data_IF_224940668319
#
_entry.id   IF_224940668319
#
_cell.length_a   1.000
_cell.length_b   1.000
_cell.length_c   1.000
_cell.angle_alpha   90.00
_cell.angle_beta   90.00
_cell.angle_gamma   90.00
#
_symmetry.space_group_name_H-M   'P 1'
#
loop_
_entity.id
_entity.type
_entity.pdbx_description
1 polymer ?
#
# COMPACT_ATOMS: atom_id res chain seq x y z
N UNK A 1 -11.26 -33.01 15.92
CA UNK A 1 -10.26 -31.84 15.42
C UNK A 1 -10.48 -31.26 14.50
N UNK A 2 -11.43 -30.94 14.01
CA UNK A 2 -11.74 -30.22 12.87
C UNK A 2 -12.10 -28.57 12.94
N UNK A 3 -12.69 -28.14 13.23
CA UNK A 3 -13.55 -27.04 13.52
C UNK A 3 -12.77 -26.09 14.58
N UNK A 4 -12.83 -26.10 15.85
CA UNK A 4 -11.92 -25.91 16.67
C UNK A 4 -10.82 -24.65 16.38
N UNK A 5 -9.67 -25.97 15.79
CA UNK A 5 -8.23 -25.48 14.75
C UNK A 5 -8.54 -24.30 13.71
N UNK A 6 -10.15 -24.57 13.05
CA UNK A 6 -10.20 -23.50 12.20
C UNK A 6 -10.87 -22.20 12.61
N UNK A 7 -11.47 -22.60 13.23
CA UNK A 7 -12.06 -20.72 13.98
C UNK A 7 -10.67 -20.50 14.58
N UNK A 8 -9.55 -20.51 15.64
CA UNK A 8 -8.50 -20.00 16.17
C UNK A 8 -7.70 -19.74 14.80
N UNK A 9 -7.61 -20.49 13.74
CA UNK A 9 -6.61 -20.23 12.72
C UNK A 9 -7.44 -18.98 11.98
N UNK A 10 -8.72 -18.60 11.97
CA UNK A 10 -9.11 -17.67 11.22
C UNK A 10 -9.46 -16.15 11.73
N UNK A 11 -9.17 -16.94 13.41
CA UNK A 11 -9.19 -15.28 14.59
C UNK A 11 -7.61 -14.99 14.26
N UNK A 12 -6.97 -15.76 14.38
CA UNK A 12 -5.44 -15.10 14.22
C UNK A 12 -5.11 -14.69 13.01
N UNK A 13 -5.78 -15.09 11.50
CA UNK A 13 -5.31 -14.24 10.34
C UNK A 13 -6.13 -13.39 10.33
N UNK A 14 -7.45 -12.85 10.79
CA UNK A 14 -8.20 -11.72 10.95
C UNK A 14 -7.70 -10.43 12.05
N UNK A 15 -6.94 -10.76 13.24
CA UNK A 15 -6.40 -9.96 13.80
C UNK A 15 -5.41 -9.72 13.66
N UNK A 16 -4.19 -10.48 12.84
CA UNK A 16 -2.70 -10.42 12.17
C UNK A 16 -3.45 -8.99 10.79
N UNK A 17 -4.29 -9.30 10.15
CA UNK A 17 -4.82 -8.36 8.79
C UNK A 17 -5.08 -6.66 9.57
N UNK A 18 -5.94 -7.19 10.37
CA UNK A 18 -6.38 -5.62 11.23
C UNK A 18 -5.76 -4.97 11.53
N UNK A 19 -4.47 -5.78 12.57
CA UNK A 19 -3.43 -4.90 12.95
C UNK A 19 -2.64 -4.68 12.04
N UNK A 20 -2.08 -5.31 11.08
CA UNK A 20 -1.27 -4.80 10.09
C UNK A 20 -1.88 -3.58 9.00
N UNK A 21 -3.33 -3.08 8.74
CA UNK A 21 -3.69 -2.57 8.36
C UNK A 21 -3.37 -1.28 9.39
N UNK A 22 -4.03 -1.44 10.93
CA UNK A 22 -3.94 -0.22 11.31
C UNK A 22 -2.40 0.46 11.15
N UNK A 23 -1.10 -0.25 11.46
CA UNK A 23 0.25 -0.22 11.39
C UNK A 23 0.81 0.64 10.10
N UNK A 24 -0.11 -0.04 9.07
CA UNK A 24 0.57 0.51 7.65
C UNK A 24 -0.27 1.94 7.69
N UNK A 25 -1.20 2.41 7.13
CA UNK A 25 -2.22 3.04 7.34
C UNK A 25 -1.32 4.64 7.86
N UNK A 26 -1.02 4.04 8.84
CA UNK A 26 -0.41 5.81 9.50
C UNK A 26 1.57 5.47 8.70
N UNK A 27 1.64 4.45 7.93
CA UNK A 27 3.10 4.86 7.33
C UNK A 27 3.02 4.90 5.79
N UNK A 28 1.55 5.18 5.16
CA UNK A 28 1.22 5.50 3.69
C UNK A 28 1.71 7.11 4.22
N UNK A 29 0.82 7.73 5.08
CA UNK A 29 0.78 9.57 4.94
C UNK A 29 2.43 9.62 5.14
N UNK A 30 2.90 9.16 5.63
CA UNK A 30 4.80 9.44 6.23
C UNK A 30 5.11 9.14 4.65
N UNK A 31 4.97 8.01 3.86
CA UNK A 31 5.53 7.78 2.67
C UNK A 31 5.44 8.83 1.72
N UNK A 32 3.95 9.56 1.41
CA UNK A 32 3.26 10.38 0.38
C UNK A 32 4.25 11.53 0.78
N UNK A 33 3.82 12.29 1.90
CA UNK A 33 4.90 13.33 2.15
C UNK A 33 6.00 13.41 2.28
N UNK A 34 6.79 12.21 2.01
CA UNK A 34 8.27 11.85 2.00
C UNK A 34 8.50 12.39 0.70
N UNK A 35 8.10 11.16 -0.01
CA UNK A 35 7.75 11.44 -1.77
C UNK A 35 7.73 12.49 -2.10
N UNK A 36 6.68 13.51 -1.83
CA UNK A 36 6.26 14.71 -2.59
C UNK A 36 7.28 15.88 -2.05
N UNK A 37 8.23 15.59 -0.74
CA UNK A 37 9.06 16.22 -0.70
C UNK A 37 10.49 15.94 -1.73
N UNK A 38 11.03 14.89 -1.50
CA UNK A 38 11.86 14.48 -2.58
C UNK A 38 11.28 14.67 -4.06
N UNK A 39 10.32 14.99 -4.66
CA UNK A 39 9.97 15.09 -5.87
C UNK A 39 10.32 16.95 -5.88
N UNK A 40 9.89 17.26 -4.94
CA UNK A 40 10.06 19.14 -4.87
C UNK A 40 11.96 19.11 -4.59
N UNK A 41 12.51 18.83 -4.21
CA UNK A 41 13.68 18.82 -4.41
C UNK A 41 14.44 18.17 -5.25
N UNK A 42 13.88 17.08 -6.06
CA UNK A 42 14.48 16.41 -7.12
C UNK A 42 14.48 17.71 -8.48
N UNK A 43 13.39 18.46 -8.54
CA UNK A 43 12.99 19.42 -9.16
C UNK A 43 14.43 20.84 -9.38
N UNK A 44 14.86 20.65 -8.01
CA UNK A 44 16.01 21.95 -7.52
C UNK A 44 17.13 21.42 -7.64
N UNK A 45 17.60 20.45 -7.09
CA UNK A 45 18.99 19.25 -7.07
C UNK A 45 19.10 18.39 -7.27
N UNK A 46 20.00 17.52 -7.75
CA UNK A 46 20.19 16.13 -7.73
C UNK A 46 21.22 16.11 -7.24
N UNK A 47 21.07 16.13 -6.29
CA UNK A 47 22.17 16.04 -5.02
C UNK A 47 22.58 14.02 -4.81
N UNK A 48 23.19 13.63 -3.94
CA UNK A 48 23.22 12.50 -3.45
C UNK A 48 22.40 12.10 -2.39
N UNK A 49 22.00 13.10 -1.69
CA UNK A 49 21.01 12.91 -0.57
C UNK A 49 19.49 13.00 -1.19
N UNK A 50 19.67 13.81 -2.07
CA UNK A 50 18.37 13.33 -2.47
C UNK A 50 17.48 12.43 -3.21
N UNK A 51 18.93 11.62 -4.09
CA UNK A 51 18.50 10.57 -4.99
C UNK A 51 18.30 9.08 -3.34
N UNK A 52 19.28 9.42 -2.37
CA UNK A 52 19.25 8.44 -1.39
C UNK A 52 17.39 9.04 -0.56
N UNK A 53 16.70 10.06 -0.32
CA UNK A 53 15.56 10.02 -0.05
C UNK A 53 14.88 9.26 -1.18
N UNK A 54 15.03 9.58 -2.70
CA UNK A 54 14.28 9.09 -3.37
C UNK A 54 14.11 7.82 -3.57
N UNK A 55 15.47 6.99 -3.35
CA UNK A 55 14.91 5.43 -2.93
C UNK A 55 14.65 4.97 -1.83
N UNK A 56 14.60 5.83 -1.16
CA UNK A 56 13.77 5.50 0.29
C UNK A 56 12.39 5.59 0.01
N UNK A 57 11.51 6.48 -0.42
CA UNK A 57 10.29 6.20 -0.92
C UNK A 57 10.24 5.16 -1.82
N UNK A 58 10.80 4.87 -2.88
CA UNK A 58 10.27 4.06 -3.80
C UNK A 58 10.42 2.72 -2.95
N UNK A 59 11.44 2.09 -2.17
CA UNK A 59 11.30 1.21 -1.11
C UNK A 59 10.13 1.30 -0.34
N UNK A 60 9.95 2.36 0.33
CA UNK A 60 8.33 2.48 0.92
C UNK A 60 6.91 2.08 0.11
N UNK A 61 7.11 2.87 -1.15
CA UNK A 61 5.73 2.24 -1.61
C UNK A 61 5.92 0.53 -2.32
N UNK A 62 7.25 0.26 -2.62
CA UNK A 62 7.49 -1.38 -3.01
C UNK A 62 6.51 -2.39 -1.61
N UNK A 63 6.86 -1.75 -0.34
CA UNK A 63 6.76 -2.05 0.87
C UNK A 63 5.15 -2.26 1.22
N UNK A 64 4.33 -1.16 0.89
CA UNK A 64 3.16 -1.03 0.73
C UNK A 64 2.52 -1.82 -0.17
N UNK A 65 2.55 -1.57 -1.47
CA UNK A 65 2.18 -3.04 -2.57
C UNK A 65 2.53 -4.35 -2.35
N UNK A 66 3.27 -4.56 -1.72
CA UNK A 66 3.62 -5.85 -0.96
C UNK A 66 2.45 -6.41 0.17
N UNK A 67 2.58 -5.22 1.41
CA UNK A 67 1.81 -5.68 2.19
C UNK A 67 0.06 -5.38 1.64
N UNK A 68 -0.18 -4.66 1.09
CA UNK A 68 -1.64 -4.73 0.09
C UNK A 68 -2.09 -6.15 -0.70
N UNK A 69 -0.88 -6.70 -1.14
CA UNK A 69 -0.95 -7.77 -1.88
C UNK A 69 -0.96 -8.92 -1.25
N UNK A 70 -0.42 -9.02 -0.04
CA UNK A 70 -0.71 -9.82 1.45
C UNK A 70 -1.97 -9.93 2.00
N UNK A 71 -2.87 -8.40 2.26
CA UNK A 71 -3.91 -8.48 2.67
C UNK A 71 -5.09 -8.83 1.73
N UNK A 72 -4.57 -8.64 0.63
CA UNK A 72 -5.81 -9.47 -0.59
C UNK A 72 -6.36 -10.89 -0.55
N UNK A 73 -4.56 -11.48 -0.14
CA UNK A 73 -4.47 -12.67 -0.63
C UNK A 73 -5.03 -13.45 0.95
N UNK A 74 -4.84 -12.52 2.13
CA UNK A 74 -5.39 -13.13 3.83
C UNK A 74 -6.82 -12.65 3.42
N UNK A 75 -7.76 -12.13 2.67
CA UNK A 75 -9.06 -11.93 2.76
C UNK A 75 -9.56 -13.10 1.60
N UNK A 76 -8.77 -13.57 0.61
CA UNK A 76 -9.53 -14.52 0.12
C UNK A 76 -9.29 -16.16 1.38
N UNK A 77 -8.23 -16.20 1.97
CA UNK A 77 -8.20 -17.46 3.11
C UNK A 77 -9.14 -16.99 3.86
N UNK A 78 -9.32 -16.26 4.49
CA UNK A 78 -10.66 -15.75 5.47
C UNK A 78 -12.02 -15.79 4.34
N UNK A 79 -12.16 -15.62 3.67
CA UNK A 79 -13.71 -16.06 2.45
C UNK A 79 -13.60 -18.06 2.41
N UNK A 80 -12.77 -18.34 2.30
CA UNK A 80 -12.54 -20.48 1.89
C UNK A 80 -12.59 -20.42 3.33
N UNK A 81 -12.18 -19.63 4.81
CA UNK A 81 -12.76 -20.28 5.99
C UNK A 81 -14.24 -19.96 6.05
N UNK A 82 -15.34 -19.11 5.44
CA UNK A 82 -16.44 -19.14 5.86
C UNK A 82 -16.80 -17.91 6.02
N UNK A 83 -16.28 -16.69 5.93
CA UNK A 83 -16.59 -15.64 6.11
C UNK A 83 -17.02 -14.68 4.31
N UNK A 84 -17.57 -13.72 4.54
CA UNK A 84 -18.15 -13.28 3.46
C UNK A 84 -17.51 -11.80 3.71
N UNK A 85 -16.35 -11.11 3.56
CA UNK A 85 -15.23 -9.86 3.17
C UNK A 85 -15.20 -9.62 1.63
N UNK A 86 -15.99 -8.29 1.64
CA UNK A 86 -15.86 -7.53 0.31
C UNK A 86 -14.44 -7.21 0.11
N UNK A 87 -13.93 -7.48 -0.92
CA UNK A 87 -12.73 -7.00 -1.56
C UNK A 87 -12.77 -5.76 -2.21
N UNK A 88 -13.95 -5.25 -2.36
CA UNK A 88 -13.46 -3.81 -3.09
C UNK A 88 -12.64 -2.59 -2.68
N UNK A 89 -12.85 -2.22 -1.59
CA UNK A 89 -12.00 -1.25 -0.82
C UNK A 89 -10.11 -1.42 -1.03
N UNK A 90 -10.16 -2.68 -2.31
CA UNK A 90 -8.61 -2.89 -2.30
C UNK A 90 -8.65 -2.74 -3.65
N UNK A 91 -9.29 -2.43 -4.12
CA UNK A 91 -9.50 -2.24 -5.72
C UNK A 91 -8.70 -1.40 -6.68
N UNK A 92 -8.64 -0.36 -5.92
CA UNK A 92 -8.38 1.13 -6.46
C UNK A 92 -6.68 0.76 -6.14
N UNK A 93 -6.16 -0.27 -5.19
CA UNK A 93 -4.89 -0.40 -5.11
C UNK A 93 -4.42 -1.53 -6.70
N UNK A 94 -5.23 -2.54 -6.99
CA UNK A 94 -4.99 -3.12 -8.24
C UNK A 94 -4.69 -2.01 -9.59
N UNK A 95 -5.55 -0.76 -9.24
CA UNK A 95 -5.58 -0.11 -10.82
C UNK A 95 -3.80 0.57 -10.34
N UNK A 96 -3.82 0.52 -8.79
CA UNK A 96 -2.15 1.44 -8.97
C UNK A 96 -1.00 1.06 -9.29
N UNK A 97 -1.20 -0.18 -9.42
CA UNK A 97 -0.07 -1.17 -9.74
C UNK A 97 0.98 -0.84 -11.42
N UNK A 98 0.32 -0.61 -12.08
CA UNK A 98 0.65 0.01 -13.47
C UNK A 98 1.73 1.61 -12.92
N UNK A 99 1.29 2.46 -12.48
CA UNK A 99 1.80 3.64 -12.34
C UNK A 99 3.00 3.34 -11.12
N UNK A 100 3.38 2.30 -10.52
CA UNK A 100 4.57 2.16 -9.72
C UNK A 100 5.51 1.89 -10.80
N UNK A 101 5.16 0.40 -11.60
CA UNK A 101 5.89 -0.17 -12.66
C UNK A 101 6.10 1.36 -13.68
N UNK A 102 5.93 2.33 -13.84
CA UNK A 102 5.65 3.29 -14.83
C UNK A 102 7.34 4.28 -13.57
N UNK A 103 6.28 4.48 -12.72
CA UNK A 103 7.51 5.27 -11.82
C UNK A 103 8.90 4.62 -11.78
N UNK A 104 9.03 3.34 -11.54
CA UNK A 104 9.98 1.98 -11.64
C UNK A 104 10.76 2.59 -12.47
N UNK A 105 10.37 2.34 -13.75
CA UNK A 105 10.77 2.53 -15.19
C UNK A 105 11.64 4.02 -15.53
N UNK A 106 10.49 4.97 -14.88
CA UNK A 106 11.36 6.25 -15.21
C UNK A 106 12.51 6.41 -14.56
N UNK A 107 12.65 5.63 -13.09
CA UNK A 107 13.79 6.11 -12.40
C UNK A 107 14.91 5.41 -12.66
N UNK A 108 14.67 4.23 -12.99
CA UNK A 108 15.78 3.21 -13.67
C UNK A 108 16.12 3.83 -15.34
N UNK A 109 15.38 4.74 -15.85
CA UNK A 109 15.99 5.56 -17.01
C UNK A 109 16.16 6.77 -16.75
N UNK A 110 16.79 6.95 -15.24
CA UNK A 110 16.90 8.38 -15.38
C UNK A 110 15.90 9.99 -16.11
N UNK A 111 14.87 9.27 -15.91
CA UNK A 111 13.81 10.28 -16.50
C UNK A 111 13.43 10.80 -15.26
N UNK A 112 13.88 11.99 -15.04
CA UNK A 112 13.63 12.93 -13.20
C UNK A 112 12.24 13.64 -12.92
N UNK A 113 12.47 14.12 -14.53
CA UNK A 113 10.89 15.02 -14.64
C UNK A 113 9.27 13.92 -14.41
N UNK A 114 9.49 12.85 -15.36
CA UNK A 114 8.62 12.00 -15.05
C UNK A 114 8.38 11.15 -13.74
N UNK A 115 9.56 10.75 -13.14
CA UNK A 115 9.35 10.81 -11.48
C UNK A 115 8.34 11.93 -10.69
N UNK A 116 9.32 12.99 -10.80
CA UNK A 116 8.54 13.96 -10.23
C UNK A 116 7.16 13.99 -10.46
N UNK A 117 6.63 14.03 -11.93
CA UNK A 117 5.58 13.90 -12.30
C UNK A 117 4.13 13.46 -11.57
N UNK A 118 4.80 11.92 -11.97
CA UNK A 118 4.16 10.51 -11.04
C UNK A 118 3.97 10.68 -9.81
N UNK A 119 5.08 11.16 -9.10
CA UNK A 119 5.14 11.56 -7.61
C UNK A 119 3.84 12.50 -7.57
N UNK A 120 3.47 13.61 -7.92
CA UNK A 120 2.28 14.33 -7.46
C UNK A 120 1.71 14.39 -8.36
N UNK A 121 1.64 13.88 -9.54
CA UNK A 121 -0.27 14.07 -9.73
C UNK A 121 -0.42 12.35 -9.67
N UNK A 122 -0.11 11.48 -9.64
CA UNK A 122 -0.47 9.95 -9.56
C UNK A 122 -0.45 9.17 -8.04
N UNK A 123 0.44 9.44 -8.12
CA UNK A 123 1.11 8.77 -6.79
C UNK A 123 0.31 9.10 -5.33
N UNK A 124 0.68 10.35 -5.12
CA UNK A 124 0.03 11.30 -3.54
C UNK A 124 -1.82 10.84 -3.65
N UNK A 125 -2.22 11.12 -4.92
CA UNK A 125 -3.97 10.82 -5.08
C UNK A 125 -3.84 9.54 -4.85
N UNK A 126 -3.38 8.35 -5.25
CA UNK A 126 -3.69 6.71 -4.99
C UNK A 126 -3.35 6.53 -3.65
N UNK A 127 -1.85 7.34 -2.96
CA UNK A 127 -1.34 7.09 -1.36
C UNK A 127 -2.66 7.57 -0.68
N UNK A 128 -3.28 8.14 -1.17
CA UNK A 128 -4.71 8.31 -0.25
C UNK A 128 -6.12 7.83 -0.47
N UNK A 129 -6.00 7.68 -1.75
CA UNK A 129 -7.73 6.67 -1.83
C UNK A 129 -7.41 5.79 -1.62
N UNK A 130 -6.46 4.74 -1.58
CA UNK A 130 -5.74 3.09 -0.83
C UNK A 130 -5.45 4.00 0.26
N UNK A 131 -5.26 4.46 1.56
CA UNK A 131 -5.44 4.76 2.44
C UNK A 131 -6.72 4.92 2.61
N UNK A 132 -7.50 5.56 2.31
CA UNK A 132 -8.66 5.52 2.58
C UNK A 132 -9.52 3.98 2.20
N UNK A 133 -9.53 3.51 1.51
CA UNK A 133 -9.70 2.02 1.12
C UNK A 133 -9.19 0.58 1.76
N UNK A 134 -8.25 1.12 2.75
CA UNK A 134 -7.59 0.47 3.83
C UNK A 134 -8.76 0.77 5.18
N UNK A 135 -9.10 1.83 5.55
CA UNK A 135 -9.88 2.56 6.56
C UNK A 135 -11.17 1.55 6.59
N UNK A 136 -11.45 1.27 5.31
CA UNK A 136 -13.04 1.10 4.57
C UNK A 136 -13.37 -0.48 4.86
N UNK A 137 -11.61 -1.22 4.46
CA UNK A 137 -11.52 -2.32 4.49
C UNK A 137 -11.85 -3.00 5.90
N UNK A 138 -10.96 -2.02 7.48
CA UNK A 138 -11.03 -2.12 8.91
C UNK A 138 -12.09 -2.30 9.39
N UNK A 139 -13.22 -1.05 8.62
CA UNK A 139 -14.60 -1.48 9.25
C UNK A 139 -15.54 -2.85 9.10
N UNK A 140 -14.99 -3.35 7.95
CA UNK A 140 -15.32 -4.33 6.93
C UNK A 140 -15.23 -5.73 7.71
N UNK A 141 -14.24 -5.68 8.32
CA UNK A 141 -12.86 -6.99 8.97
C UNK A 141 -13.95 -6.79 10.95
N UNK A 142 -14.34 -5.48 11.51
CA UNK A 142 -14.78 -5.56 12.30
C UNK A 142 -15.81 -6.16 12.40
N UNK A 143 -16.83 -5.84 11.66
CA UNK A 143 -18.28 -6.38 11.20
C UNK A 143 -18.32 -7.82 11.19
N UNK A 144 -17.22 -8.60 10.62
CA UNK A 144 -17.20 -9.58 10.14
C UNK A 144 -16.86 -10.81 11.00
N UNK A 145 -15.97 -9.93 12.39
CA UNK A 145 -15.40 -11.03 13.47
C UNK A 145 -16.45 -10.63 14.73
#
# INVERSE_FOLDING_TARGET
MGEENRDEKREVLLNAIKKGITEVEGLIGIAAEGLYKCAADLRVEQSEEVFQNLSRGMKSLNAIVDFITHVDKGIDQLNEMGMSISKEPLKKWGESLNIFEDMLSAFESNDWVTVCDLIQYEIDPLLKDGQQGLKELLFELEKAG
#
